data_IF_798354007530
#
_entry.id   IF_798354007530
#
_cell.length_a   1.000
_cell.length_b   1.000
_cell.length_c   1.000
_cell.angle_alpha   90.00
_cell.angle_beta   90.00
_cell.angle_gamma   90.00
#
_symmetry.space_group_name_H-M   'P 1'
#
loop_
_entity.id
_entity.type
_entity.pdbx_description
1 polymer ?
#
# COMPACT_ATOMS: atom_id res chain seq x y z
N UNK A 1 -4.64 9.21 7.71
CA UNK A 1 -4.71 10.40 6.18
C UNK A 1 -6.29 10.71 6.77
N UNK A 2 -7.90 9.87 6.80
CA UNK A 2 -8.68 10.54 6.51
C UNK A 2 -8.90 11.64 7.66
N UNK A 3 -8.42 11.87 8.68
CA UNK A 3 -8.25 12.77 9.79
C UNK A 3 -7.68 13.96 9.29
N UNK A 4 -6.59 13.66 8.63
CA UNK A 4 -5.93 14.89 8.42
C UNK A 4 -6.67 15.73 7.09
N UNK A 5 -6.80 14.93 6.10
CA UNK A 5 -8.10 15.59 5.03
C UNK A 5 -9.34 16.27 5.54
N UNK A 6 -10.14 15.75 6.53
CA UNK A 6 -10.93 16.69 7.31
C UNK A 6 -10.47 17.99 7.60
N UNK A 7 -9.29 17.76 8.83
CA UNK A 7 -8.99 19.04 9.39
C UNK A 7 -8.00 19.98 8.94
N UNK A 8 -7.86 19.64 7.48
CA UNK A 8 -7.45 20.60 6.48
C UNK A 8 -8.37 21.45 5.50
N UNK A 9 -9.24 20.88 5.56
CA UNK A 9 -10.73 21.00 4.93
C UNK A 9 -10.52 20.56 3.33
N UNK A 10 -10.21 19.23 3.14
CA UNK A 10 -9.54 19.40 1.86
C UNK A 10 -10.57 17.86 1.62
N UNK A 11 -11.09 18.47 0.06
CA UNK A 11 -12.56 17.60 -0.64
C UNK A 11 -11.88 16.74 -1.93
N UNK A 12 -12.27 16.14 -1.87
CA UNK A 12 -11.64 14.60 -2.97
C UNK A 12 -13.06 14.89 -4.27
N UNK A 13 -12.40 14.73 -5.51
CA UNK A 13 -13.20 14.26 -6.58
C UNK A 13 -14.18 13.11 -6.76
N UNK A 14 -13.98 12.33 -5.81
CA UNK A 14 -14.25 11.10 -5.36
C UNK A 14 -14.39 10.59 -3.69
N UNK A 15 -15.14 9.26 -3.99
CA UNK A 15 -15.60 8.58 -2.57
C UNK A 15 -14.57 8.26 -1.94
N UNK A 16 -13.75 8.43 -0.82
CA UNK A 16 -12.30 7.76 -0.06
C UNK A 16 -13.75 7.05 0.73
N UNK A 17 -13.55 5.55 1.03
CA UNK A 17 -13.68 4.40 1.60
C UNK A 17 -12.24 4.48 2.72
N UNK A 18 -12.53 4.41 4.16
CA UNK A 18 -11.19 3.68 4.52
C UNK A 18 -11.95 2.41 5.33
N UNK A 19 -11.19 1.51 5.07
CA UNK A 19 -11.28 -0.48 5.51
C UNK A 19 -10.63 -0.47 6.40
N UNK A 20 -11.26 -1.19 6.94
CA UNK A 20 -10.23 -2.25 7.93
C UNK A 20 -11.00 -3.81 7.77
N UNK A 21 -10.27 -4.29 6.81
CA UNK A 21 -10.21 -5.97 6.97
C UNK A 21 -10.00 -6.88 7.95
N UNK A 22 -10.65 -7.83 8.25
CA UNK A 22 -10.42 -8.87 9.04
C UNK A 22 -10.16 -9.82 8.32
N UNK A 23 -9.47 -11.05 9.13
CA UNK A 23 -8.88 -12.15 8.30
C UNK A 23 -7.81 -11.95 7.63
N UNK A 24 -7.46 -11.28 7.13
CA UNK A 24 -6.01 -10.93 6.83
C UNK A 24 -5.27 -12.78 6.31
N UNK A 25 -4.51 -13.16 7.49
CA UNK A 25 -3.65 -14.07 7.84
C UNK A 25 -4.09 -15.32 7.99
N UNK A 26 -5.53 -15.42 7.71
CA UNK A 26 -6.31 -16.60 7.11
C UNK A 26 -7.24 -16.66 6.03
N UNK A 27 -6.70 -15.89 4.96
CA UNK A 27 -6.84 -15.97 3.61
C UNK A 27 -7.60 -14.88 3.31
N UNK A 28 -6.76 -13.34 3.33
CA UNK A 28 -7.85 -12.18 3.19
C UNK A 28 -9.31 -12.25 2.99
N UNK A 29 -9.92 -13.04 3.56
CA UNK A 29 -11.32 -12.99 3.55
C UNK A 29 -12.65 -11.74 3.35
N UNK A 30 -11.93 -10.98 4.62
CA UNK A 30 -12.62 -9.14 4.57
C UNK A 30 -12.54 -8.96 3.62
N UNK A 31 -11.10 -8.84 3.62
CA UNK A 31 -11.00 -8.01 1.93
C UNK A 31 -11.50 -8.34 0.51
N UNK A 32 -11.60 -9.73 0.89
CA UNK A 32 -12.49 -10.17 -0.74
C UNK A 32 -14.23 -10.01 -0.86
N UNK A 33 -14.38 -10.02 0.86
CA UNK A 33 -15.98 -9.77 0.65
C UNK A 33 -16.46 -7.91 0.47
N UNK A 34 -15.37 -7.31 1.11
CA UNK A 34 -15.65 -5.79 1.15
C UNK A 34 -15.10 -5.36 -0.13
N UNK A 35 -14.23 -5.75 -0.85
CA UNK A 35 -13.75 -5.48 -2.49
C UNK A 35 -15.12 -5.83 -3.40
N UNK A 36 -16.07 -7.36 -3.01
CA UNK A 36 -17.11 -7.52 -3.70
C UNK A 36 -18.25 -6.68 -3.40
N UNK A 37 -18.68 -6.33 -2.36
CA UNK A 37 -19.21 -5.34 -1.68
C UNK A 37 -19.61 -3.78 -1.90
N UNK A 38 -18.21 -3.17 -2.48
CA UNK A 38 -17.60 -2.40 -2.47
C UNK A 38 -17.82 -1.31 -3.58
N UNK A 39 -17.08 -2.71 -4.52
CA UNK A 39 -16.84 -3.06 -6.03
C UNK A 39 -16.00 -1.01 -6.25
N UNK A 40 -14.56 -1.15 -5.54
CA UNK A 40 -14.41 0.24 -5.96
C UNK A 40 -13.18 0.50 -6.67
N UNK A 41 -13.44 1.45 -7.09
CA UNK A 41 -12.80 1.59 -8.97
C UNK A 41 -11.15 1.69 -8.72
N UNK A 42 -10.68 2.01 -7.55
CA UNK A 42 -9.12 2.03 -7.06
C UNK A 42 -9.09 1.31 -5.57
N UNK A 43 -8.06 0.59 -5.45
CA UNK A 43 -7.68 0.11 -4.12
C UNK A 43 -6.21 0.81 -3.49
N UNK A 44 -5.91 1.03 -2.43
CA UNK A 44 -4.55 1.59 -1.81
C UNK A 44 -4.71 0.57 -0.59
N UNK A 45 -3.58 -0.27 -0.79
CA UNK A 45 -3.29 -1.35 0.69
C UNK A 45 -2.30 -0.79 1.32
N UNK A 46 -2.46 -1.01 2.72
CA UNK A 46 -1.40 -0.99 3.89
C UNK A 46 -1.50 -1.90 3.97
N UNK A 47 -0.03 -2.60 4.66
CA UNK A 47 0.31 -3.86 5.11
C UNK A 47 1.42 -3.72 5.97
N UNK A 48 2.57 -4.55 6.14
CA UNK A 48 3.42 -4.88 6.88
C UNK A 48 4.60 -5.79 5.39
N UNK A 49 5.77 -5.63 5.72
CA UNK A 49 6.85 -6.44 4.95
C UNK A 49 7.97 -6.61 5.78
N UNK A 50 8.60 -7.58 5.45
CA UNK A 50 10.00 -7.71 6.16
C UNK A 50 10.73 -6.89 6.14
N UNK A 51 11.51 -6.61 7.62
CA UNK A 51 12.41 -5.42 7.91
C UNK A 51 13.86 -6.49 7.53
N UNK A 52 15.03 -6.04 6.67
CA UNK A 52 15.93 -6.84 6.01
C UNK A 52 17.60 -6.56 6.78
N UNK A 53 17.09 -6.07 7.08
CA UNK A 53 18.66 -5.79 8.38
C UNK A 53 18.75 -6.98 9.49
N UNK A 54 17.75 -7.38 9.60
CA UNK A 54 17.19 -8.18 11.27
C UNK A 54 17.80 -9.58 10.26
N UNK A 55 18.77 -10.63 11.34
CA UNK A 55 19.20 -11.80 11.09
C UNK A 55 18.31 -13.11 10.16
N UNK A 56 18.73 -13.75 9.58
CA UNK A 56 17.57 -14.39 8.69
C UNK A 56 17.07 -13.93 7.75
N UNK A 57 17.73 -12.83 7.31
CA UNK A 57 17.22 -12.22 5.51
C UNK A 57 18.54 -12.23 4.50
N UNK A 58 18.04 -12.57 3.70
CA UNK A 58 18.91 -12.19 2.49
C UNK A 58 18.57 -11.00 1.64
N UNK A 59 19.45 -10.16 1.51
CA UNK A 59 19.31 -8.48 0.46
C UNK A 59 19.36 -9.25 -1.19
N UNK A 60 20.05 -10.37 -1.25
CA UNK A 60 20.17 -10.42 -2.51
C UNK A 60 18.95 -11.50 -2.83
N UNK A 61 17.76 -11.56 -2.20
CA UNK A 61 16.92 -12.59 -2.70
C UNK A 61 15.52 -12.25 -1.98
N UNK A 62 15.86 -11.27 -1.21
CA UNK A 62 14.41 -10.56 -0.81
C UNK A 62 14.77 -9.42 -1.03
N UNK A 63 15.24 -8.57 -1.64
CA UNK A 63 15.67 -6.95 -1.41
C UNK A 63 16.11 -6.02 -0.24
N UNK A 64 16.34 -4.95 -0.31
CA UNK A 64 16.65 -4.57 1.08
C UNK A 64 15.55 -3.40 1.37
N UNK A 65 14.91 -3.90 2.65
CA UNK A 65 14.04 -3.01 2.92
C UNK A 65 14.69 -2.44 4.96
N UNK A 66 14.88 -1.28 5.07
CA UNK A 66 15.49 -0.59 5.69
C UNK A 66 14.38 0.35 6.79
N UNK A 67 13.90 -0.82 7.84
CA UNK A 67 13.65 0.33 8.98
C UNK A 67 14.10 1.83 8.99
N UNK A 68 13.01 2.85 8.70
CA UNK A 68 13.43 4.39 8.64
C UNK A 68 13.51 5.10 7.40
N UNK A 69 14.09 4.34 6.32
CA UNK A 69 13.89 4.56 5.15
C UNK A 69 12.69 4.98 4.51
N UNK A 70 11.58 4.62 4.94
CA UNK A 70 10.18 5.25 4.44
C UNK A 70 9.26 3.59 4.32
N UNK A 71 8.23 4.13 3.48
CA UNK A 71 6.96 2.86 3.10
C UNK A 71 7.74 2.56 1.70
N UNK A 72 7.53 0.77 1.97
CA UNK A 72 7.91 -0.04 0.48
C UNK A 72 6.96 -0.06 -0.44
N UNK A 73 6.98 0.36 -1.67
CA UNK A 73 6.38 0.63 -2.80
C UNK A 73 6.31 -0.88 -3.48
N UNK A 74 5.36 -1.71 -3.18
CA UNK A 74 5.95 -3.10 -4.36
C UNK A 74 5.30 -3.10 -5.49
N UNK A 75 5.97 -3.49 -6.74
CA UNK A 75 5.55 -4.34 -7.95
C UNK A 75 5.65 -5.72 -7.60
N UNK A 76 4.32 -5.93 -8.82
CA UNK A 76 3.55 -7.77 -8.29
C UNK A 76 2.66 -7.48 -9.53
N UNK A 77 2.29 -8.73 -9.61
CA UNK A 77 1.31 -8.61 -10.36
C UNK A 77 -0.26 -8.37 -9.84
N UNK A 78 -0.27 -8.49 -8.50
CA UNK A 78 -1.43 -7.77 -8.48
C UNK A 78 -1.41 -5.91 -8.50
N UNK A 79 0.09 -5.17 -8.58
CA UNK A 79 -0.23 -3.77 -8.10
C UNK A 79 -0.33 -3.44 -9.20
N UNK A 80 -1.00 -2.63 -10.17
CA UNK A 80 -1.67 -2.09 -11.08
C UNK A 80 -0.59 -0.39 -11.08
N UNK A 81 0.26 -0.65 -12.62
CA UNK A 81 1.22 -0.27 -12.53
C UNK A 81 1.61 1.75 -12.96
N UNK A 82 0.23 1.98 -13.64
CA UNK A 82 0.24 3.65 -13.46
C UNK A 82 -0.50 4.34 -12.36
N UNK A 83 -1.42 3.50 -11.24
CA UNK A 83 -1.08 3.78 -9.59
C UNK A 83 -0.11 3.49 -9.13
N UNK A 84 0.43 3.08 -9.40
CA UNK A 84 1.69 2.36 -8.26
C UNK A 84 3.11 3.57 -9.12
N UNK A 85 2.77 4.06 -10.12
CA UNK A 85 3.54 5.36 -10.73
C UNK A 85 2.98 6.94 -9.98
N UNK A 86 2.23 6.63 -10.58
CA UNK A 86 1.60 8.00 -9.46
C UNK A 86 2.13 8.11 -8.15
N UNK A 87 2.30 7.06 -7.15
CA UNK A 87 1.80 7.06 -5.80
C UNK A 87 3.67 7.27 -5.87
N UNK A 88 4.72 6.93 -6.51
CA UNK A 88 6.37 6.73 -6.95
C UNK A 88 6.50 8.48 -7.22
N UNK A 89 5.72 9.11 -8.53
CA UNK A 89 6.09 10.30 -9.39
C UNK A 89 5.62 11.09 -7.94
N UNK A 90 4.48 11.32 -6.92
CA UNK A 90 4.31 11.82 -5.36
C UNK A 90 5.28 11.98 -4.39
N UNK A 91 5.95 11.00 -4.36
CA UNK A 91 7.22 10.42 -3.13
C UNK A 91 7.85 11.66 -4.08
N UNK A 92 8.59 11.09 -4.83
CA UNK A 92 9.53 11.94 -5.45
C UNK A 92 9.17 13.87 -5.35
N UNK A 93 8.12 14.18 -6.05
CA UNK A 93 7.31 15.63 -6.08
C UNK A 93 7.78 16.58 -4.83
N UNK A 94 6.51 14.93 -3.33
CA UNK A 94 6.76 15.77 -2.67
C UNK A 94 8.30 15.74 -1.55
N UNK A 95 9.21 15.09 -2.11
CA UNK A 95 10.54 14.82 -0.97
C UNK A 95 9.87 13.53 -0.03
N UNK A 96 9.29 12.92 -0.14
CA UNK A 96 8.90 11.70 0.93
C UNK A 96 9.78 10.95 1.26
N UNK A 97 10.32 10.32 1.88
CA UNK A 97 10.98 8.99 1.63
C UNK A 97 9.86 7.90 1.34
N UNK A 98 10.47 6.79 0.33
CA UNK A 98 9.69 5.35 0.23
C UNK A 98 10.96 4.54 -0.41
N UNK A 99 10.73 2.91 -0.24
CA UNK A 99 11.57 1.94 -0.53
C UNK A 99 11.12 1.53 -1.65
N UNK A 100 11.71 0.31 -2.45
CA UNK A 100 10.91 -0.17 -3.59
C UNK A 100 11.22 -2.33 -3.40
N UNK A 101 10.43 -2.69 -3.53
CA UNK A 101 10.18 -3.68 -3.55
C UNK A 101 9.48 -4.59 -5.07
N UNK A 102 10.04 -5.61 -5.16
CA UNK A 102 9.25 -6.26 -6.84
C UNK A 102 8.93 -7.84 -5.54
N UNK A 103 7.86 -8.28 -6.54
CA UNK A 103 7.79 -9.66 -6.09
C UNK A 103 7.06 -10.24 -7.81
N UNK A 104 7.53 -11.55 -7.96
CA UNK A 104 7.35 -12.05 -9.11
C UNK A 104 5.98 -13.57 -8.99
N UNK A 105 5.29 -13.10 -7.51
CA UNK A 105 4.33 -14.09 -7.23
C UNK A 105 3.20 -13.10 -6.67
N UNK A 106 2.11 -13.60 -6.58
CA UNK A 106 0.73 -12.97 -5.22
C UNK A 106 2.02 -11.87 -4.06
N UNK A 107 1.13 -11.34 -3.76
CA UNK A 107 1.64 -10.08 -2.91
C UNK A 107 1.82 -10.79 -1.47
N UNK A 108 0.81 -11.53 -1.24
CA UNK A 108 0.76 -12.31 -0.05
C UNK A 108 -0.32 -11.27 1.03
N UNK A 109 -1.02 -9.77 0.45
CA UNK A 109 -1.11 -9.24 1.58
C UNK A 109 -3.31 -8.90 0.83
N UNK A 110 -3.81 -8.27 1.21
CA UNK A 110 -5.45 -7.82 1.17
C UNK A 110 -5.13 -7.27 -0.58
N UNK A 111 -4.29 -6.77 -0.87
CA UNK A 111 -3.73 -6.56 -2.54
C UNK A 111 -4.44 -7.75 -3.39
N UNK A 112 -3.95 -9.40 -3.29
CA UNK A 112 -4.25 -9.89 -4.11
C UNK A 112 -5.66 -10.47 -4.37
N UNK A 113 -6.49 -9.65 -2.77
CA UNK A 113 -7.98 -9.98 -2.90
C UNK A 113 -8.60 -8.83 -3.47
N UNK A 114 -8.65 -7.83 -3.63
CA UNK A 114 -8.93 -6.44 -4.25
C UNK A 114 -8.56 -6.46 -5.89
N UNK A 115 -7.26 -6.88 -6.30
CA UNK A 115 -6.53 -7.38 -7.48
C UNK A 115 -7.53 -8.07 -8.59
N UNK A 116 -7.98 -9.01 -7.94
CA UNK A 116 -8.53 -10.24 -8.94
C UNK A 116 -9.84 -10.05 -8.39
N UNK A 117 -10.68 -8.96 -8.06
CA UNK A 117 -12.15 -9.39 -7.63
C UNK A 117 -12.67 -7.98 -8.76
N UNK A 118 -14.08 -8.58 -8.93
CA UNK A 118 -14.59 -7.57 -9.65
C UNK A 118 -14.20 -7.16 -11.22
N UNK A 119 -13.66 -8.02 -12.20
CA UNK A 119 -12.96 -7.93 -13.01
C UNK A 119 -11.53 -7.23 -13.22
N UNK A 120 -11.11 -7.19 -11.98
CA UNK A 120 -9.80 -6.69 -11.81
C UNK A 120 -10.11 -5.19 -11.19
N UNK A 121 -9.90 -5.12 -10.12
CA UNK A 121 -9.39 -3.68 -9.80
C UNK A 121 -7.86 -3.01 -9.53
N UNK A 122 -7.67 -1.45 -10.25
CA UNK A 122 -6.44 -1.50 -9.92
C UNK A 122 -6.25 -1.02 -8.55
N UNK A 123 -5.27 -1.97 -8.37
CA UNK A 123 -4.80 -2.17 -6.40
C UNK A 123 -3.52 -1.43 -6.78
N UNK A 124 -2.73 -0.72 -5.09
CA UNK A 124 -1.26 -0.92 -5.20
C UNK A 124 -1.09 -1.00 -3.52
N UNK A 125 0.01 -1.52 -3.36
CA UNK A 125 0.72 -1.67 -2.25
C UNK A 125 1.86 -1.26 -1.72
N UNK A 126 1.69 -0.30 -0.22
CA UNK A 126 2.43 0.34 0.64
C UNK A 126 2.73 -0.24 1.41
N UNK A 127 3.63 -0.83 1.89
CA UNK A 127 4.25 -1.85 3.00
C UNK A 127 4.93 -0.70 4.51
N UNK A 128 5.11 -1.00 5.40
CA UNK A 128 6.04 -0.96 6.54
C UNK A 128 6.85 -1.63 7.09
N UNK A 129 8.43 -1.25 6.47
CA UNK A 129 9.26 -2.35 7.54
C UNK A 129 9.00 -2.84 8.56
N UNK A 130 8.95 -3.97 8.58
CA UNK A 130 8.79 -4.41 10.46
C UNK A 130 9.54 -5.37 10.34
N UNK A 131 10.03 -4.79 11.69
CA UNK A 131 11.26 -5.93 12.50
C UNK A 131 10.70 -7.40 12.87
N UNK A 132 10.83 -8.34 13.13
CA UNK A 132 10.46 -9.61 13.97
C UNK A 132 9.26 -9.73 13.54
N UNK A 133 8.43 -10.00 12.31
CA UNK A 133 6.93 -9.95 11.92
C UNK A 133 6.58 -11.63 12.69
N UNK A 134 5.50 -11.37 12.95
CA UNK A 134 4.42 -12.47 13.62
C UNK A 134 5.93 -13.29 15.09
N UNK A 135 5.93 -12.14 15.30
CA UNK A 135 6.57 -12.73 16.98
C UNK A 135 5.81 -11.88 17.92
N UNK A 136 6.16 -11.63 19.13
CA UNK A 136 5.90 -11.32 20.33
C UNK A 136 5.84 -9.91 20.81
N UNK A 137 7.33 -9.82 19.64
CA UNK A 137 8.14 -8.42 19.71
C UNK A 137 8.50 -7.52 18.30
N UNK A 138 7.22 -7.60 17.36
CA UNK A 138 7.59 -6.54 16.48
C UNK A 138 7.21 -5.50 16.33
N UNK A 139 8.54 -4.68 15.24
CA UNK A 139 8.85 -3.41 15.76
C UNK A 139 8.49 -2.32 14.54
N UNK A 140 7.95 -1.39 14.45
CA UNK A 140 8.21 -0.57 13.14
C UNK A 140 8.47 0.41 13.47
N UNK A 141 9.34 1.31 12.21
CA UNK A 141 9.71 2.87 12.79
C UNK A 141 8.89 3.51 12.64
N UNK A 142 8.92 4.64 13.46
CA UNK A 142 7.80 5.98 13.73
C UNK A 142 7.76 7.00 12.39
N UNK A 143 8.92 7.01 12.05
CA UNK A 143 8.79 7.76 10.65
C UNK A 143 8.72 7.44 9.73
N UNK A 144 8.74 6.09 9.23
CA UNK A 144 7.69 5.00 8.29
C UNK A 144 7.07 5.19 8.19
N UNK A 145 5.91 5.17 9.55
CA UNK A 145 3.92 5.39 9.63
C UNK A 145 4.17 6.69 9.23
N UNK A 146 4.67 7.87 9.74
CA UNK A 146 4.66 9.03 9.27
C UNK A 146 4.38 9.18 7.41
N UNK A 147 5.81 8.61 6.72
CA UNK A 147 6.05 8.74 5.71
C UNK A 147 5.23 8.31 4.67
N UNK A 148 4.40 6.90 5.27
CA UNK A 148 2.94 6.28 4.44
C UNK A 148 2.03 7.25 4.64
N UNK A 149 1.47 7.23 6.06
CA UNK A 149 0.56 8.25 5.93
C UNK A 149 0.66 9.91 4.90
N UNK A 150 2.13 10.41 4.75
CA UNK A 150 1.79 11.35 3.99
C UNK A 150 2.30 11.01 2.90
N UNK A 151 2.59 9.87 2.24
CA UNK A 151 2.74 9.52 0.98
C UNK A 151 1.33 9.42 0.44
N UNK A 152 0.51 8.64 0.97
CA UNK A 152 -0.82 8.00 0.76
C UNK A 152 -1.93 9.31 0.82
N UNK A 153 -1.82 10.62 1.49
CA UNK A 153 -2.42 11.42 2.20
C UNK A 153 -1.78 12.79 0.38
N UNK A 154 -0.86 12.87 0.16
CA UNK A 154 -0.54 13.50 -0.95
C UNK A 154 -0.47 12.54 -2.08
N UNK A 155 -0.67 11.13 -2.33
CA UNK A 155 -1.45 11.11 -3.43
C UNK A 155 -2.82 11.16 -3.96
N UNK A 156 -3.42 10.90 -2.70
CA UNK A 156 -5.00 11.17 -2.53
C UNK A 156 -5.42 12.32 -3.43
N UNK A 157 -4.86 13.74 -3.23
CA UNK A 157 -4.76 14.89 -3.36
C UNK A 157 -4.59 14.87 -5.13
N UNK A 158 -3.76 14.06 -5.45
CA UNK A 158 -3.24 14.32 -6.97
C UNK A 158 -3.85 13.41 -7.76
N UNK A 159 -5.07 12.56 -6.80
CA UNK A 159 -6.04 12.18 -8.17
C UNK A 159 -6.91 12.91 -8.63
N UNK A 160 -7.00 12.72 -9.82
CA UNK A 160 -7.99 13.72 -10.52
C UNK A 160 -9.11 13.15 -10.85
N UNK A 161 -10.21 13.49 -11.40
CA UNK A 161 -11.43 13.14 -11.75
C UNK A 161 -11.51 12.55 -13.36
N UNK A 162 -10.51 12.56 -13.91
CA UNK A 162 -10.06 12.24 -15.42
C UNK A 162 -9.38 11.06 -15.64
N UNK A 163 -8.07 11.00 -14.12
CA UNK A 163 -7.69 9.56 -14.05
C UNK A 163 -8.04 8.14 -14.46
N UNK A 164 -7.16 8.08 -14.99
CA UNK A 164 -8.28 6.45 -16.00
C UNK A 164 -7.25 5.22 -15.33
N UNK A 165 -7.40 4.33 -14.59
CA UNK A 165 -6.97 3.42 -14.23
C UNK A 165 -7.15 2.44 -14.82
N UNK A 166 -8.58 1.92 -15.31
CA UNK A 166 -8.59 0.45 -16.24
C UNK A 166 -7.61 -0.08 -16.75
N UNK A 167 -7.95 -1.18 -16.57
CA UNK A 167 -7.10 -1.72 -18.08
C UNK A 167 -7.79 -1.33 -19.31
N UNK A 168 -6.60 -1.79 -19.58
CA UNK A 168 -7.25 -1.51 -21.60
C UNK A 168 -7.49 -3.11 -21.86
#
# INVERSE_FOLDING_TARGET
VARKLKEKGKKLPFKLYVVNSVQEEIGLRGAQMIADTLKPNVAIITDVCHETSSPCYTPSKQGEHIAGNGGVVTRAPAVHNILRKLILDTGDEKKIPYQLAASSRATGTDTDAFAFSNGGVPSALISLPLKYMHTTCETVHKDDVKNVIKLIYQTLLNIEENHNFKYN
#
